data_IF_480957058332
#
_entry.id   IF_480957058332
#
_cell.length_a   1.000
_cell.length_b   1.000
_cell.length_c   1.000
_cell.angle_alpha   90.00
_cell.angle_beta   90.00
_cell.angle_gamma   90.00
#
_symmetry.space_group_name_H-M   'P 1'
#
loop_
_entity.id
_entity.type
_entity.pdbx_description
1 polymer ?
#
# COMPACT_ATOMS: atom_id res chain seq x y z
N UNK A 1 18.29 22.24 33.80
CA UNK A 1 17.81 23.19 33.23
C UNK A 1 17.99 24.47 34.17
N UNK A 2 18.41 25.95 33.60
CA UNK A 2 18.42 27.09 34.15
C UNK A 2 17.04 28.24 33.86
N UNK A 3 16.99 29.45 34.39
CA UNK A 3 15.88 30.32 34.52
C UNK A 3 16.70 31.73 33.76
N UNK A 4 16.38 32.24 32.88
CA UNK A 4 16.89 33.34 32.49
C UNK A 4 15.53 34.11 31.57
N UNK A 5 15.09 35.29 32.25
CA UNK A 5 14.25 36.47 31.63
C UNK A 5 13.12 35.76 32.08
N UNK A 6 12.43 35.13 33.13
CA UNK A 6 11.43 34.57 33.26
C UNK A 6 11.01 33.38 31.85
N UNK A 7 11.84 33.20 31.80
CA UNK A 7 12.04 31.50 31.07
C UNK A 7 12.67 30.33 31.85
N UNK A 8 12.07 29.36 31.85
CA UNK A 8 12.57 28.01 32.26
C UNK A 8 12.89 27.57 31.06
N UNK A 9 14.00 27.10 30.51
CA UNK A 9 14.55 25.90 29.59
C UNK A 9 15.04 24.85 30.57
N UNK A 10 14.44 23.35 30.23
CA UNK A 10 14.41 22.28 30.69
C UNK A 10 15.34 21.72 29.36
N UNK A 11 16.61 21.50 29.06
CA UNK A 11 17.18 20.39 28.14
C UNK A 11 17.16 18.82 28.63
N UNK A 12 16.63 18.13 28.22
CA UNK A 12 16.38 16.52 28.35
C UNK A 12 17.48 16.36 27.18
N UNK A 13 18.42 15.37 27.72
CA UNK A 13 19.10 14.22 26.83
C UNK A 13 18.85 12.81 27.20
N UNK A 14 17.99 12.26 26.91
CA UNK A 14 18.25 11.21 26.53
C UNK A 14 19.17 10.04 26.00
N UNK A 15 19.44 9.06 26.48
CA UNK A 15 20.31 8.28 25.59
C UNK A 15 19.37 6.89 25.28
N UNK A 16 19.30 6.66 23.96
CA UNK A 16 18.29 5.15 24.04
C UNK A 16 19.41 4.19 24.45
N UNK A 17 19.30 3.39 25.33
CA UNK A 17 20.05 1.89 25.50
C UNK A 17 19.49 0.81 24.98
N UNK A 18 18.48 1.19 25.07
CA UNK A 18 17.55 -0.31 24.34
C UNK A 18 15.97 0.01 23.75
N UNK A 19 15.35 -0.41 22.49
CA UNK A 19 14.32 0.08 21.74
C UNK A 19 13.61 -1.38 22.14
N UNK A 20 12.84 -1.87 23.29
CA UNK A 20 12.19 -3.28 23.06
C UNK A 20 11.05 -2.58 22.44
N UNK A 21 10.13 -3.53 21.60
CA UNK A 21 9.36 -3.29 21.19
C UNK A 21 9.02 -2.43 19.74
N UNK A 22 10.00 -1.81 19.03
CA UNK A 22 10.41 -1.89 17.35
C UNK A 22 10.23 -3.48 17.30
N UNK A 23 9.33 -4.13 16.15
CA UNK A 23 9.52 -4.62 15.28
C UNK A 23 10.21 -4.33 14.32
N UNK A 24 11.81 -4.23 13.87
CA UNK A 24 12.48 -4.17 12.57
C UNK A 24 11.36 -5.08 11.89
N UNK A 25 10.88 -4.75 11.41
CA UNK A 25 10.26 -5.56 10.05
C UNK A 25 11.52 -5.67 8.64
N UNK A 26 11.88 -6.95 8.76
CA UNK A 26 12.63 -7.60 7.99
C UNK A 26 12.13 -6.70 6.73
N UNK A 27 12.78 -5.82 6.05
CA UNK A 27 12.33 -5.30 4.72
C UNK A 27 12.61 -6.28 3.92
N UNK A 28 11.81 -6.92 2.77
CA UNK A 28 11.93 -7.72 2.04
C UNK A 28 12.62 -7.03 0.92
N UNK A 29 13.88 -7.23 0.50
CA UNK A 29 14.22 -6.29 -0.79
C UNK A 29 13.81 -7.48 -2.08
N UNK A 30 12.93 -6.54 -2.50
CA UNK A 30 12.46 -7.19 -4.07
C UNK A 30 13.17 -7.36 -4.97
N UNK A 31 14.03 -6.14 -4.69
CA UNK A 31 15.38 -5.84 -6.08
C UNK A 31 16.39 -6.98 -5.58
N UNK A 32 16.58 -7.32 -4.57
CA UNK A 32 17.74 -8.49 -4.63
C UNK A 32 17.43 -9.81 -4.29
N UNK A 33 18.31 -10.80 -4.81
CA UNK A 33 18.07 -12.05 -5.48
C UNK A 33 18.21 -12.67 -3.96
N UNK A 34 17.08 -12.57 -3.18
CA UNK A 34 17.47 -13.41 -1.94
C UNK A 34 16.75 -14.77 -1.63
N UNK A 35 17.95 -15.60 -2.16
CA UNK A 35 17.39 -17.35 -2.34
C UNK A 35 17.67 -17.74 -0.63
N UNK A 36 16.07 -18.22 0.07
CA UNK A 36 15.38 -19.10 -1.07
C UNK A 36 13.99 -18.57 -0.98
N UNK A 37 14.00 -16.68 -1.05
CA UNK A 37 12.56 -16.36 -0.39
C UNK A 37 11.61 -16.02 -1.91
N UNK A 38 12.12 -16.57 -3.05
CA UNK A 38 11.94 -16.05 -3.97
C UNK A 38 11.50 -17.34 -5.20
N UNK A 39 10.87 -17.65 -6.16
CA UNK A 39 10.72 -18.83 -7.52
C UNK A 39 10.14 -18.13 -8.37
N UNK A 40 10.16 -16.95 -8.60
CA UNK A 40 10.14 -16.42 -10.11
C UNK A 40 10.25 -14.44 -10.03
N UNK A 41 10.73 -14.50 -11.01
CA UNK A 41 10.71 -12.40 -11.29
C UNK A 41 10.07 -12.03 -12.06
N UNK A 42 9.52 -11.16 -11.71
CA UNK A 42 8.45 -10.48 -12.53
C UNK A 42 9.51 -9.18 -13.35
N UNK A 43 9.19 -9.05 -14.19
CA UNK A 43 10.43 -8.07 -15.25
C UNK A 43 9.18 -6.83 -15.59
N UNK A 44 9.47 -5.56 -14.89
CA UNK A 44 9.34 -4.17 -14.98
C UNK A 44 10.16 -3.51 -15.28
N UNK A 45 9.65 -2.67 -16.79
CA UNK A 45 10.28 -1.84 -17.20
C UNK A 45 11.98 -2.68 -17.44
N UNK A 46 12.16 -3.61 -17.93
CA UNK A 46 13.31 -4.42 -17.79
C UNK A 46 14.07 -4.85 -16.65
N UNK A 47 13.80 -4.06 -15.40
CA UNK A 47 14.45 -4.59 -14.18
C UNK A 47 13.43 -5.74 -13.39
N UNK A 48 14.29 -6.62 -12.89
CA UNK A 48 13.45 -7.62 -12.20
C UNK A 48 12.99 -7.34 -10.81
N UNK A 49 12.29 -7.98 -10.16
CA UNK A 49 11.33 -8.00 -9.06
C UNK A 49 10.95 -9.71 -8.46
N UNK A 50 11.83 -10.05 -7.85
CA UNK A 50 11.83 -10.95 -7.18
C UNK A 50 10.57 -11.27 -6.22
N UNK A 51 9.97 -12.30 -6.59
CA UNK A 51 8.77 -12.69 -5.28
C UNK A 51 8.21 -14.08 -5.18
N UNK A 52 7.46 -14.54 -4.50
CA UNK A 52 7.45 -16.12 -4.34
C UNK A 52 5.67 -16.05 -4.98
N UNK A 53 5.77 -17.30 -6.05
CA UNK A 53 4.43 -17.23 -6.62
C UNK A 53 3.24 -17.92 -5.68
N UNK A 54 3.65 -18.41 -4.88
CA UNK A 54 2.49 -19.15 -3.93
C UNK A 54 1.93 -17.52 -3.03
N UNK A 55 3.09 -16.98 -2.86
CA UNK A 55 2.34 -15.95 -1.66
C UNK A 55 1.84 -14.88 -2.55
N UNK A 56 1.71 -14.00 -3.99
CA UNK A 56 1.30 -13.26 -4.74
C UNK A 56 0.23 -14.25 -4.99
N UNK A 57 -0.12 -15.45 -5.08
CA UNK A 57 -1.36 -16.55 -5.84
C UNK A 57 -2.31 -16.46 -4.78
N UNK A 58 -2.00 -16.78 -3.22
CA UNK A 58 -2.87 -16.57 -2.28
C UNK A 58 -3.44 -15.00 -2.68
N UNK A 59 -3.30 -13.61 -2.58
CA UNK A 59 -3.41 -12.67 -2.50
C UNK A 59 -4.06 -12.02 -3.57
N UNK A 60 -3.93 -12.62 -4.82
CA UNK A 60 -4.35 -12.28 -6.25
C UNK A 60 -4.84 -13.52 -6.93
N UNK A 61 -6.05 -13.63 -7.65
CA UNK A 61 -6.94 -14.11 -8.26
C UNK A 61 -5.83 -14.79 -9.58
N UNK A 62 -5.42 -12.89 -9.80
CA UNK A 62 -5.03 -12.71 -11.40
C UNK A 62 -3.64 -13.64 -11.25
N UNK A 63 -2.77 -13.47 -10.27
CA UNK A 63 -1.32 -13.73 -9.97
C UNK A 63 -1.30 -15.50 -10.18
N UNK A 64 -2.56 -15.95 -9.11
CA UNK A 64 -2.96 -17.17 -9.13
C UNK A 64 -3.38 -18.36 -10.44
N UNK A 65 -4.02 -17.32 -11.44
CA UNK A 65 -4.52 -17.81 -12.87
C UNK A 65 -3.11 -18.23 -13.66
N UNK A 66 -1.82 -16.73 -13.54
CA UNK A 66 -1.16 -16.61 -13.81
C UNK A 66 -0.15 -17.73 -13.71
N UNK A 67 0.20 -18.19 -12.56
CA UNK A 67 1.18 -19.18 -12.38
C UNK A 67 1.16 -20.00 -12.38
N UNK A 68 -0.36 -20.68 -11.82
CA UNK A 68 -0.88 -22.05 -11.77
C UNK A 68 -2.18 -22.24 -13.04
N UNK A 69 -2.41 -21.16 -13.28
CA UNK A 69 -3.39 -22.06 -14.65
C UNK A 69 -2.54 -22.60 -16.16
N UNK A 70 -3.60 -22.58 -16.85
CA UNK A 70 -3.12 -23.28 -18.23
C UNK A 70 -1.93 -22.04 -19.44
N UNK A 71 -1.74 -21.06 -18.43
CA UNK A 71 -1.24 -19.96 -19.18
C UNK A 71 0.81 -20.45 -19.76
N UNK A 72 0.94 -19.36 -20.89
CA UNK A 72 2.64 -20.41 -21.22
C UNK A 72 3.40 -19.37 -19.94
N UNK A 73 2.81 -18.74 -18.87
CA UNK A 73 3.63 -17.98 -18.02
C UNK A 73 3.75 -18.97 -16.96
N UNK A 74 3.27 -19.89 -16.40
CA UNK A 74 3.27 -20.95 -15.81
C UNK A 74 4.20 -21.90 -15.88
N UNK A 75 4.86 -22.11 -16.82
CA UNK A 75 6.95 -22.56 -16.75
C UNK A 75 7.77 -21.48 -16.68
N UNK A 76 7.75 -20.31 -16.82
CA UNK A 76 8.57 -19.23 -16.74
C UNK A 76 9.20 -19.01 -15.24
N UNK A 77 10.28 -18.62 -15.25
CA UNK A 77 11.36 -18.26 -14.16
C UNK A 77 10.89 -16.43 -14.53
N UNK A 78 11.03 -16.21 -15.44
CA UNK A 78 10.99 -14.80 -15.78
C UNK A 78 9.61 -14.12 -16.34
N UNK A 79 8.72 -13.51 -16.08
CA UNK A 79 7.51 -13.10 -16.36
C UNK A 79 7.62 -11.68 -16.49
N UNK A 80 7.18 -11.31 -17.82
CA UNK A 80 7.01 -9.54 -18.49
C UNK A 80 5.95 -9.14 -17.90
N UNK A 81 6.15 -8.17 -16.76
CA UNK A 81 4.79 -7.13 -16.71
C UNK A 81 4.38 -5.98 -16.91
N UNK A 82 4.02 -5.60 -18.41
CA UNK A 82 3.57 -4.42 -19.05
C UNK A 82 2.96 -3.25 -18.20
N UNK A 83 3.08 -1.71 -18.06
CA UNK A 83 2.00 -0.89 -18.20
C UNK A 83 1.79 -1.06 -16.33
N UNK A 84 2.96 -1.51 -15.96
CA UNK A 84 3.13 -1.13 -14.34
C UNK A 84 4.23 -0.27 -13.50
N UNK A 85 4.42 0.74 -13.18
CA UNK A 85 5.35 1.24 -12.31
C UNK A 85 5.84 0.24 -11.49
N UNK A 86 7.68 0.20 -11.43
CA UNK A 86 8.14 -0.66 -10.84
C UNK A 86 8.52 -0.24 -9.52
N UNK A 87 8.40 1.06 -8.95
CA UNK A 87 8.79 1.39 -7.44
C UNK A 87 7.78 1.47 -7.05
N UNK A 88 6.37 1.60 -7.36
CA UNK A 88 4.80 1.68 -6.76
C UNK A 88 4.69 -0.10 -6.48
N UNK A 89 5.17 -0.64 -7.69
CA UNK A 89 4.66 -2.09 -7.52
C UNK A 89 5.66 -2.78 -6.28
N UNK A 90 6.46 -2.50 -5.95
CA UNK A 90 7.59 -2.19 -4.80
C UNK A 90 7.00 -2.13 -3.77
N UNK A 91 6.10 -1.03 -3.33
CA UNK A 91 5.62 -0.52 -2.67
C UNK A 91 4.19 -1.16 -2.28
N UNK A 92 3.46 -2.08 -3.14
CA UNK A 92 2.16 -2.65 -3.29
C UNK A 92 3.08 -4.28 -2.40
N UNK A 93 4.27 -4.86 -2.74
CA UNK A 93 4.69 -5.77 -2.27
C UNK A 93 4.84 -5.91 -0.67
N UNK A 94 5.28 -4.46 -0.55
CA UNK A 94 5.35 -4.12 0.57
C UNK A 94 4.17 -3.82 1.45
N UNK A 95 3.12 -3.31 1.01
CA UNK A 95 1.43 -3.56 1.64
C UNK A 95 1.20 -4.99 1.88
N UNK A 96 1.64 -5.84 1.17
CA UNK A 96 0.75 -7.26 1.01
C UNK A 96 1.75 -8.23 1.46
N UNK A 97 3.27 -8.22 1.68
CA UNK A 97 3.80 -8.98 2.88
C UNK A 97 3.76 -8.96 4.10
N UNK A 98 4.21 -9.73 4.56
CA UNK A 98 3.69 -9.10 6.66
C UNK A 98 5.01 -8.25 7.03
N UNK A 99 4.72 -7.00 6.32
CA UNK A 99 5.63 -5.81 6.36
C UNK A 99 4.49 -4.72 6.65
N UNK A 100 4.48 -4.38 8.01
CA UNK A 100 3.43 -3.15 8.02
C UNK A 100 3.82 -1.76 7.49
N UNK A 101 3.58 -1.95 6.82
CA UNK A 101 4.68 -0.45 5.60
C UNK A 101 2.99 0.83 5.82
N UNK A 102 3.33 1.45 6.01
CA UNK A 102 2.16 2.41 6.36
C UNK A 102 1.59 3.17 5.17
N UNK A 103 0.81 3.37 4.80
CA UNK A 103 0.43 3.66 3.62
C UNK A 103 -0.09 5.43 3.80
N UNK A 104 0.39 6.67 2.45
CA UNK A 104 0.37 7.85 2.57
C UNK A 104 -0.88 7.83 1.71
N UNK A 105 -1.50 9.58 1.52
CA UNK A 105 -2.30 9.96 0.64
C UNK A 105 -1.35 9.68 -1.14
N UNK A 106 -0.69 9.86 -1.33
CA UNK A 106 0.69 9.54 -2.23
C UNK A 106 0.69 8.04 -2.43
N UNK A 107 0.32 6.94 -1.60
CA UNK A 107 0.32 5.97 -1.89
C UNK A 107 -0.87 5.11 -1.99
N UNK A 108 -1.62 5.59 -1.36
CA UNK A 108 -3.38 4.99 -1.72
C UNK A 108 -3.86 4.78 -2.76
N UNK A 109 -3.47 6.49 -3.47
CA UNK A 109 -4.40 6.21 -4.90
C UNK A 109 -3.72 4.73 -5.86
N UNK A 110 -2.58 4.62 -5.98
CA UNK A 110 -1.90 3.44 -6.82
C UNK A 110 -1.86 1.65 -6.04
N UNK A 111 -2.07 2.17 -4.98
CA UNK A 111 -2.27 0.54 -4.22
C UNK A 111 -4.01 0.46 -4.69
N UNK A 112 -4.80 1.46 -4.67
CA UNK A 112 -6.15 1.21 -5.35
C UNK A 112 -6.37 0.60 -6.82
N UNK A 113 -5.44 1.30 -7.56
CA UNK A 113 -5.06 1.19 -9.14
C UNK A 113 -4.25 -0.69 -9.19
N UNK A 114 -3.35 -0.53 -8.68
CA UNK A 114 -2.36 -1.71 -8.97
C UNK A 114 -3.47 -3.03 -8.66
N UNK A 115 -4.42 -2.70 -6.66
CA UNK A 115 -4.88 -3.80 -5.83
C UNK A 115 -6.37 -4.11 -7.33
N UNK A 116 -6.88 -3.06 -7.94
CA UNK A 116 -7.70 -3.79 -8.61
C UNK A 116 -7.54 -4.23 -9.88
N UNK A 117 -6.65 -3.69 -10.36
CA UNK A 117 -6.01 -4.54 -11.52
C UNK A 117 -5.50 -5.96 -11.12
N UNK A 118 -4.96 -6.19 -10.12
CA UNK A 118 -4.21 -7.46 -9.63
C UNK A 118 -5.27 -7.96 -8.99
N UNK A 119 -6.35 -7.63 -8.75
CA UNK A 119 -7.45 -8.16 -7.44
C UNK A 119 -6.83 -8.49 -6.04
N UNK A 120 -6.59 -7.67 -5.72
CA UNK A 120 -5.47 -8.01 -4.78
C UNK A 120 -6.04 -7.25 -3.43
N UNK A 121 -7.60 -7.99 -2.58
CA UNK A 121 -8.42 -7.19 -1.98
C UNK A 121 -7.77 -6.75 -0.59
N UNK A 122 -6.47 -7.37 -0.26
CA UNK A 122 -5.80 -6.56 0.83
C UNK A 122 -5.35 -5.52 1.08
N UNK A 123 -5.12 -5.15 -0.15
CA UNK A 123 -4.72 -3.43 -0.42
C UNK A 123 -5.44 -2.53 -0.95
N UNK A 124 -6.54 -3.42 -1.39
CA UNK A 124 -7.90 -2.38 -1.23
C UNK A 124 -8.48 -2.24 -0.16
N UNK A 125 -8.78 -2.77 0.56
CA UNK A 125 -9.18 -2.95 2.15
C UNK A 125 -8.32 -1.72 2.59
N UNK A 126 -6.87 -1.88 2.76
CA UNK A 126 -5.96 -1.43 3.71
C UNK A 126 -5.93 0.21 3.10
N UNK A 127 -5.83 0.10 1.65
CA UNK A 127 -6.12 1.96 1.19
C UNK A 127 -7.52 2.36 1.76
N UNK A 128 -8.85 1.60 1.82
CA UNK A 128 -9.83 2.52 2.11
C UNK A 128 -10.20 2.59 3.40
N UNK A 129 -9.56 1.73 4.71
CA UNK A 129 -8.95 1.69 5.69
C UNK A 129 -8.11 3.29 5.97
N UNK A 130 -7.12 3.42 5.11
CA UNK A 130 -6.29 4.72 4.89
C UNK A 130 -7.50 6.36 4.85
N UNK A 131 -7.99 5.89 4.24
CA UNK A 131 -8.77 7.05 3.88
C UNK A 131 -9.78 7.55 4.51
N UNK A 132 -10.40 6.83 5.19
CA UNK A 132 -11.08 6.82 6.16
C UNK A 132 -10.59 7.12 7.50
N UNK A 133 -9.60 6.90 8.12
CA UNK A 133 -9.33 7.02 9.07
C UNK A 133 -7.91 8.17 9.38
N UNK A 134 -7.37 8.54 8.13
CA UNK A 134 -6.41 9.22 8.22
C UNK A 134 -5.66 10.50 6.62
N UNK A 135 -6.28 10.07 5.59
CA UNK A 135 -6.25 10.89 4.95
C UNK A 135 -6.80 11.99 4.56
N UNK A 136 -5.90 13.05 3.90
CA UNK A 136 -5.93 14.54 4.31
C UNK A 136 -6.96 14.75 2.88
N UNK A 137 -7.28 13.87 1.91
CA UNK A 137 -7.86 14.22 0.86
C UNK A 137 -9.24 14.74 1.23
N UNK A 138 -9.52 15.36 0.12
CA UNK A 138 -11.51 16.45 0.77
C UNK A 138 -12.29 15.29 0.27
N UNK A 139 -13.56 15.46 0.99
CA UNK A 139 -15.29 14.53 1.47
C UNK A 139 -15.38 14.19 -0.44
N UNK A 140 -14.98 15.08 -0.88
CA UNK A 140 -15.74 15.38 -2.58
C UNK A 140 -14.41 13.83 -3.39
N UNK A 141 -13.35 14.57 -3.27
CA UNK A 141 -12.19 13.36 -3.86
C UNK A 141 -12.34 12.22 -3.37
N UNK A 142 -12.59 11.95 -1.69
CA UNK A 142 -12.60 11.04 -1.46
C UNK A 142 -14.12 9.74 -2.25
N UNK A 143 -14.97 10.64 -2.20
CA UNK A 143 -16.36 9.90 -2.90
C UNK A 143 -16.24 9.88 -4.50
N UNK A 144 -15.14 10.63 -5.11
CA UNK A 144 -14.54 10.43 -6.30
C UNK A 144 -14.01 9.23 -6.73
N UNK A 145 -12.89 8.74 -5.55
CA UNK A 145 -12.04 7.40 -5.45
C UNK A 145 -12.77 6.54 -5.04
N UNK A 146 -13.71 6.39 -4.17
CA UNK A 146 -15.07 5.53 -3.89
C UNK A 146 -15.81 4.83 -4.26
N UNK A 147 -16.01 5.86 -5.84
CA UNK A 147 -16.76 5.65 -6.91
C UNK A 147 -16.49 4.88 -7.79
N UNK A 148 -14.97 5.44 -8.06
CA UNK A 148 -14.01 4.54 -8.98
C UNK A 148 -13.69 3.50 -8.56
N UNK A 149 -13.45 3.02 -7.60
CA UNK A 149 -12.86 1.52 -6.97
C UNK A 149 -13.71 0.86 -6.68
N UNK A 150 -14.88 1.94 -6.34
CA UNK A 150 -16.00 0.75 -5.55
C UNK A 150 -15.82 0.52 -4.19
N UNK A 151 -15.76 1.38 -3.32
CA UNK A 151 -15.17 1.70 -2.22
C UNK A 151 -16.12 1.53 -0.73
N UNK A 152 -17.21 0.87 -0.45
CA UNK A 152 -18.25 1.13 0.00
C UNK A 152 -18.45 1.63 0.98
N UNK A 153 -17.91 1.25 2.24
CA UNK A 153 -16.95 1.63 3.31
C UNK A 153 -16.83 3.47 3.13
N UNK A 154 -15.78 3.77 2.39
CA UNK A 154 -15.76 5.30 2.14
C UNK A 154 -16.95 5.39 1.74
N UNK A 155 -17.40 5.20 0.87
CA UNK A 155 -18.76 5.89 -0.04
C UNK A 155 -19.66 6.05 1.36
N UNK A 156 -20.27 5.20 2.65
CA UNK A 156 -20.76 5.20 3.16
C UNK A 156 -20.08 6.44 4.21
N UNK A 157 -18.53 6.18 4.60
CA UNK A 157 -18.21 7.39 5.78
C UNK A 157 -18.57 8.97 5.06
N UNK A 158 -18.46 8.82 3.43
CA UNK A 158 -18.05 10.56 2.69
C UNK A 158 -19.75 11.07 2.76
N UNK A 159 -20.96 10.08 2.21
CA UNK A 159 -22.04 10.21 2.48
C UNK A 159 -22.93 10.76 3.90
N UNK A 160 -21.90 10.13 5.15
CA UNK A 160 -22.32 10.73 6.49
C UNK A 160 -21.88 11.92 6.85
N UNK A 161 -20.79 12.45 5.99
CA UNK A 161 -20.37 13.66 6.33
C UNK A 161 -21.01 14.52 5.81
N UNK A 162 -21.56 14.43 4.84
CA UNK A 162 -22.89 15.30 3.65
C UNK A 162 -23.76 15.81 4.55
N UNK A 163 -23.94 16.82 5.19
CA UNK A 163 -25.14 17.39 6.10
C UNK A 163 -25.50 18.92 5.82
N UNK A 164 -25.24 19.03 4.43
CA UNK A 164 -25.48 20.32 4.22
C UNK A 164 -26.27 20.37 2.73
N UNK A 165 -27.12 21.51 2.67
CA UNK A 165 -27.30 21.72 0.88
C UNK A 165 -26.39 22.18 -0.14
N UNK A 166 -25.19 22.85 0.61
CA UNK A 166 -24.17 23.36 -0.09
C UNK A 166 -23.44 22.32 -0.77
N UNK A 167 -23.17 21.38 0.33
CA UNK A 167 -22.05 19.64 0.13
C UNK A 167 -22.81 19.20 -1.01
N UNK A 168 -23.98 19.24 -1.31
CA UNK A 168 -24.81 18.51 -2.96
C UNK A 168 -24.23 19.58 -4.05
N UNK A 169 -24.23 20.49 -3.96
CA UNK A 169 -23.58 21.29 -5.01
C UNK A 169 -22.37 20.99 -5.85
N UNK A 170 -21.52 20.98 -4.78
CA UNK A 170 -19.92 20.60 -4.92
C UNK A 170 -19.32 19.49 -5.27
N UNK A 171 -20.33 18.43 -5.37
CA UNK A 171 -20.62 17.06 -6.28
C UNK A 171 -20.61 17.21 -7.52
N UNK A 172 -21.27 17.96 -7.99
CA UNK A 172 -21.94 18.36 -9.74
C UNK A 172 -20.65 18.42 -10.66
#
# INVERSE_FOLDING_TARGET
GFVKDDKVTIEIRFWIYNMIGIRIANQFDFTDSMEPYHDVALVIGGQKVYVSKQYLAIHSPVFNAMFYGEFAEKDKKEIELQDVDREEFIELLHVIYPLNKKITDGSAEFLLRLGDRFQIKCAIERAEDFYIDQSNVSNIEQLRVSDKYKLFGLQEHCLSQLKTTQDFKDIK
#
